data_IF_099258576215
#
_entry.id   IF_099258576215
#
_cell.length_a   1.000
_cell.length_b   1.000
_cell.length_c   1.000
_cell.angle_alpha   90.00
_cell.angle_beta   90.00
_cell.angle_gamma   90.00
#
_symmetry.space_group_name_H-M   'P 1'
#
loop_
_entity.id
_entity.type
_entity.pdbx_description
1 polymer ?
#
# COMPACT_ATOMS: atom_id res chain seq x y z
N UNK A 1 -5.99 -53.47 4.79
CA UNK A 1 -6.39 -52.39 4.16
C UNK A 1 -6.70 -51.12 4.46
N UNK A 2 -5.97 -51.75 6.27
CA UNK A 2 -6.35 -49.90 7.22
C UNK A 2 -5.32 -49.11 6.84
N UNK A 3 -4.15 -50.18 6.41
CA UNK A 3 -2.79 -49.16 6.20
C UNK A 3 -2.50 -47.82 5.36
N UNK A 4 -3.54 -48.45 4.26
CA UNK A 4 -3.27 -47.29 3.10
C UNK A 4 -4.19 -46.49 3.17
N UNK A 5 -5.29 -46.68 3.78
CA UNK A 5 -6.23 -45.73 4.08
C UNK A 5 -5.63 -44.77 4.97
N UNK A 6 -4.99 -44.93 5.93
CA UNK A 6 -4.23 -44.07 6.78
C UNK A 6 -3.25 -43.00 6.45
N UNK A 7 -2.57 -43.83 5.31
CA UNK A 7 -1.93 -42.76 4.60
C UNK A 7 -2.45 -41.56 3.69
N UNK A 8 -3.56 -41.43 3.31
CA UNK A 8 -4.33 -40.73 2.45
C UNK A 8 -5.11 -39.86 3.83
N UNK A 9 -5.22 -40.06 4.31
CA UNK A 9 -6.17 -39.25 4.80
C UNK A 9 -4.88 -38.34 6.07
N UNK A 10 -3.77 -38.28 6.01
CA UNK A 10 -2.55 -37.96 6.32
C UNK A 10 -2.01 -36.93 5.17
N UNK A 11 -2.03 -37.52 4.46
CA UNK A 11 -1.87 -36.63 2.88
C UNK A 11 -3.27 -35.43 2.57
N UNK A 12 -3.90 -35.72 3.30
CA UNK A 12 -5.37 -34.44 2.94
C UNK A 12 -5.37 -33.18 3.62
N UNK A 13 -4.93 -34.09 5.19
CA UNK A 13 -4.85 -32.90 6.17
C UNK A 13 -3.55 -32.24 6.09
N UNK A 14 -2.51 -32.33 5.28
CA UNK A 14 -1.12 -31.55 5.11
C UNK A 14 -1.59 -30.30 4.25
N UNK A 15 -2.46 -30.77 2.65
CA UNK A 15 -3.11 -29.70 2.32
C UNK A 15 -3.80 -28.66 2.54
N UNK A 16 -4.59 -29.08 3.44
CA UNK A 16 -5.43 -27.44 4.59
C UNK A 16 -4.14 -26.43 5.37
N UNK A 17 -2.88 -26.84 5.15
CA UNK A 17 -2.41 -26.24 6.66
C UNK A 17 -1.64 -24.97 5.69
N UNK A 18 -1.72 -24.78 4.14
CA UNK A 18 -1.34 -23.37 3.10
C UNK A 18 -2.01 -22.84 3.13
N UNK A 19 -3.30 -22.81 3.28
CA UNK A 19 -4.33 -22.31 3.08
C UNK A 19 -4.84 -21.09 4.29
N UNK A 20 -4.09 -21.19 5.57
CA UNK A 20 -4.24 -20.26 6.40
C UNK A 20 -3.72 -19.11 6.49
N UNK A 21 -3.61 -18.13 5.90
CA UNK A 21 -3.25 -16.96 6.17
C UNK A 21 -4.35 -16.25 7.34
N UNK A 22 -2.88 -16.43 8.09
CA UNK A 22 -3.83 -15.84 9.89
C UNK A 22 -3.46 -13.59 9.37
N UNK A 23 -4.58 -12.86 9.81
CA UNK A 23 -4.53 -11.55 9.71
C UNK A 23 -3.14 -11.06 9.51
N UNK A 24 -2.68 -10.63 8.66
CA UNK A 24 -1.47 -9.78 8.30
C UNK A 24 -1.46 -8.13 8.94
N UNK A 25 -0.09 -7.68 9.42
CA UNK A 25 -0.22 -6.71 9.64
C UNK A 25 -0.41 -5.69 8.76
N UNK A 26 -0.75 -4.30 8.86
CA UNK A 26 -0.90 -3.66 7.19
C UNK A 26 0.68 -3.51 6.95
N UNK A 27 1.12 -3.80 5.56
CA UNK A 27 2.50 -3.55 5.38
C UNK A 27 3.29 -1.86 5.52
N UNK A 28 4.22 -2.00 6.02
CA UNK A 28 4.81 -0.52 6.09
C UNK A 28 4.67 0.42 4.91
N UNK A 29 4.22 1.88 5.10
CA UNK A 29 3.82 2.80 4.19
C UNK A 29 4.78 2.68 2.87
N UNK A 30 6.15 2.32 3.09
CA UNK A 30 7.25 2.21 1.99
C UNK A 30 7.21 1.71 1.17
N UNK A 31 6.53 0.05 1.40
CA UNK A 31 6.20 -0.90 0.67
C UNK A 31 5.06 -0.60 -0.25
N UNK A 32 3.78 0.28 0.01
CA UNK A 32 3.23 0.92 -1.31
C UNK A 32 3.49 1.55 -2.27
N UNK A 33 4.39 1.83 -2.35
CA UNK A 33 5.07 2.95 -3.15
C UNK A 33 5.87 2.07 -4.17
N UNK A 34 6.29 2.22 -5.37
CA UNK A 34 6.85 1.53 -6.34
C UNK A 34 7.19 2.91 -7.67
N UNK A 35 8.63 2.71 -8.41
CA UNK A 35 9.23 3.62 -9.33
C UNK A 35 10.00 2.85 -9.89
N UNK A 36 9.88 2.42 -11.19
CA UNK A 36 11.15 2.05 -11.76
C UNK A 36 12.32 2.25 -11.82
N UNK A 37 13.47 1.05 -11.82
CA UNK A 37 14.68 1.44 -11.13
C UNK A 37 15.23 2.36 -9.60
N UNK A 38 13.83 2.26 -8.77
CA UNK A 38 13.56 2.53 -7.36
C UNK A 38 14.18 1.73 -6.28
N UNK A 39 14.95 1.97 -5.87
CA UNK A 39 15.65 1.45 -4.30
C UNK A 39 14.54 1.00 -3.36
N UNK A 40 13.97 0.39 -2.57
CA UNK A 40 13.75 0.49 -0.66
C UNK A 40 14.28 2.01 -0.51
N UNK A 41 15.36 2.39 -0.41
CA UNK A 41 16.26 3.34 0.22
C UNK A 41 16.30 4.83 -0.60
N UNK A 42 15.26 4.55 -1.60
CA UNK A 42 14.55 5.31 -2.37
C UNK A 42 13.76 5.98 -2.66
N UNK A 43 12.57 5.33 -1.96
CA UNK A 43 10.92 5.11 -1.80
C UNK A 43 11.30 6.27 -0.03
N UNK A 44 11.48 5.38 0.87
CA UNK A 44 12.37 5.82 2.19
C UNK A 44 12.50 7.47 2.13
N UNK A 45 13.70 7.32 1.68
CA UNK A 45 13.90 9.10 1.13
C UNK A 45 13.22 9.86 0.39
N UNK A 46 12.43 9.83 -0.05
CA UNK A 46 11.50 10.23 -1.30
C UNK A 46 10.27 10.84 -0.09
N UNK A 47 9.99 9.83 0.86
CA UNK A 47 8.75 10.00 1.88
C UNK A 47 9.01 11.20 2.58
N UNK A 48 10.81 10.59 2.67
CA UNK A 48 10.59 12.01 3.84
C UNK A 48 10.82 13.09 3.25
N UNK A 49 11.17 13.40 2.05
CA UNK A 49 11.30 14.49 1.50
C UNK A 49 10.32 15.33 1.68
N UNK A 50 8.87 14.43 0.80
CA UNK A 50 7.70 14.77 0.80
C UNK A 50 6.85 14.68 1.94
N UNK A 51 7.71 15.06 3.47
CA UNK A 51 6.92 15.42 4.48
C UNK A 51 6.09 14.12 5.11
N UNK A 52 6.64 13.11 4.99
CA UNK A 52 6.27 12.01 5.83
C UNK A 52 6.48 12.24 6.86
N UNK A 53 5.74 12.04 8.08
CA UNK A 53 6.44 11.88 9.73
C UNK A 53 6.88 10.51 9.94
N UNK A 54 6.30 9.56 9.31
CA UNK A 54 7.04 8.06 9.62
C UNK A 54 7.46 7.48 8.52
N UNK A 55 8.04 6.57 7.58
CA UNK A 55 7.93 5.44 6.87
C UNK A 55 7.52 4.38 7.38
N UNK A 56 7.03 3.89 8.09
CA UNK A 56 6.44 2.73 8.40
C UNK A 56 4.76 2.82 8.78
N UNK A 57 4.37 3.90 9.64
CA UNK A 57 3.12 4.38 9.72
C UNK A 57 2.44 4.62 9.03
N UNK A 58 0.99 4.52 9.30
CA UNK A 58 -0.06 5.55 8.14
C UNK A 58 -0.05 6.84 8.72
N UNK A 59 -1.19 7.86 8.07
CA UNK A 59 -1.55 9.38 8.62
C UNK A 59 -2.69 9.00 9.36
N UNK A 60 -2.61 8.68 10.41
CA UNK A 60 -3.43 8.38 12.07
C UNK A 60 -3.78 9.75 12.09
N UNK A 61 -4.92 10.77 12.25
CA UNK A 61 -5.34 11.44 12.59
C UNK A 61 -4.78 13.01 11.56
N UNK A 62 -3.86 12.63 10.60
CA UNK A 62 -4.09 14.05 9.45
C UNK A 62 -4.69 14.11 8.72
N UNK A 63 -5.14 15.69 8.10
CA UNK A 63 -6.06 16.09 7.49
C UNK A 63 -6.60 15.41 5.96
N UNK A 64 -7.49 15.18 5.28
CA UNK A 64 -7.36 14.88 3.78
C UNK A 64 -6.40 15.49 2.91
N UNK A 65 -6.20 17.31 3.42
CA UNK A 65 -4.96 18.14 2.85
C UNK A 65 -3.71 17.71 2.99
N UNK A 66 -3.46 17.28 4.26
CA UNK A 66 -2.13 17.04 4.43
C UNK A 66 -1.54 16.40 4.33
N UNK A 67 -2.19 14.51 3.69
CA UNK A 67 -1.85 13.13 2.82
C UNK A 67 -2.07 13.49 1.49
N UNK A 68 -3.22 14.68 1.11
CA UNK A 68 -3.10 14.54 -0.42
C UNK A 68 -1.74 15.40 -0.86
N UNK A 69 -1.43 16.51 -0.51
CA UNK A 69 -0.08 17.10 -0.48
C UNK A 69 1.26 15.97 -0.44
N UNK A 70 1.21 15.26 0.23
CA UNK A 70 2.27 14.24 0.49
C UNK A 70 2.21 13.13 -0.61
N UNK A 71 0.73 12.77 -1.09
CA UNK A 71 0.62 11.72 -2.43
C UNK A 71 1.09 12.43 -3.11
N UNK A 72 0.84 13.42 -3.59
CA UNK A 72 1.14 14.31 -4.90
C UNK A 72 2.35 14.49 -4.73
N UNK A 73 3.14 15.02 -3.45
CA UNK A 73 4.70 15.10 -4.01
C UNK A 73 5.55 13.75 -4.23
N UNK A 74 4.64 12.12 -4.02
CA UNK A 74 5.63 11.24 -4.17
C UNK A 74 4.99 10.61 -5.96
N UNK A 75 3.78 11.42 -6.38
CA UNK A 75 3.82 11.18 -7.66
C UNK A 75 4.53 12.11 -8.61
N UNK A 76 4.57 13.39 -8.43
CA UNK A 76 5.00 14.15 -8.87
C UNK A 76 7.08 13.82 -9.01
N UNK A 77 7.19 12.96 -8.29
CA UNK A 77 8.64 12.33 -8.17
C UNK A 77 8.68 11.23 -9.00
N UNK A 78 7.55 10.71 -9.30
CA UNK A 78 7.04 9.42 -10.10
C UNK A 78 7.00 7.95 -9.77
N UNK A 79 6.66 8.22 -8.68
CA UNK A 79 6.40 7.37 -7.68
C UNK A 79 4.59 6.56 -8.00
N UNK A 80 4.51 5.49 -7.93
CA UNK A 80 3.13 5.25 -7.50
C UNK A 80 2.56 4.17 -6.58
N UNK A 81 1.72 3.89 -6.28
CA UNK A 81 0.82 2.88 -5.10
C UNK A 81 1.09 1.43 -6.11
N UNK A 82 1.59 0.25 -5.53
CA UNK A 82 2.20 -0.82 -5.97
C UNK A 82 0.62 -1.66 -6.50
N UNK A 83 -0.49 -1.31 -5.61
CA UNK A 83 -1.98 -2.03 -5.85
C UNK A 83 -2.82 -1.18 -6.54
N UNK A 84 -2.21 0.00 -7.59
CA UNK A 84 -3.04 0.47 -8.46
C UNK A 84 -3.71 2.36 -8.07
N UNK A 85 -3.62 2.03 -6.60
CA UNK A 85 -4.64 3.47 -5.81
C UNK A 85 -4.12 4.82 -6.31
N UNK A 86 -4.80 5.63 -6.83
CA UNK A 86 -4.43 6.57 -7.18
C UNK A 86 -4.59 8.17 -6.62
N UNK A 87 -4.67 7.31 -4.73
CA UNK A 87 -4.35 8.43 -4.02
C UNK A 87 -5.31 8.76 -3.09
N UNK A 88 -5.78 9.24 -2.38
CA UNK A 88 -6.54 10.33 -1.56
C UNK A 88 -7.47 11.20 -2.19
N UNK A 89 -7.01 11.82 -3.27
CA UNK A 89 -7.84 12.81 -4.21
C UNK A 89 -9.04 11.63 -5.16
N UNK A 90 -8.59 10.35 -5.16
CA UNK A 90 -9.80 9.59 -6.36
C UNK A 90 -10.86 9.15 -4.92
N UNK A 91 -10.67 9.87 -3.98
CA UNK A 91 -12.28 9.30 -3.63
C UNK A 91 -13.37 10.47 -3.37
N UNK A 92 -14.14 10.80 -3.42
CA UNK A 92 -15.27 11.47 -3.77
C UNK A 92 -14.99 12.13 -2.63
N UNK A 93 -14.58 11.56 -1.14
CA UNK A 93 -14.78 12.95 0.10
C UNK A 93 -13.68 13.81 -0.14
N UNK A 94 -12.60 13.64 -0.98
CA UNK A 94 -11.31 14.18 -0.98
C UNK A 94 -11.25 15.47 -2.24
N UNK A 95 -12.39 15.58 -2.99
CA UNK A 95 -12.53 15.87 -3.86
C UNK A 95 -12.52 17.81 -3.23
N UNK A 96 -13.45 18.14 -3.01
CA UNK A 96 -13.30 19.34 -2.26
C UNK A 96 -12.00 20.04 -1.36
N UNK A 97 -11.12 18.87 -1.39
CA UNK A 97 -9.50 19.56 -0.81
C UNK A 97 -9.45 19.91 -1.45
N UNK A 98 -8.20 21.44 -1.15
CA UNK A 98 -7.73 22.45 -1.81
C UNK A 98 -6.52 21.56 -2.92
N UNK A 99 -5.68 20.90 -1.74
CA UNK A 99 -4.63 19.62 -2.39
C UNK A 99 -5.28 18.81 -3.91
N UNK A 100 -6.26 18.59 -4.02
CA UNK A 100 -6.76 17.78 -5.20
C UNK A 100 -7.32 18.10 -6.36
N UNK A 101 -7.77 19.09 -5.93
CA UNK A 101 -8.11 20.27 -7.02
C UNK A 101 -7.07 20.65 -8.06
N UNK A 102 -5.70 20.54 -7.64
CA UNK A 102 -4.22 20.44 -8.15
C UNK A 102 -3.72 19.38 -8.52
N UNK A 103 -4.69 18.38 -8.68
CA UNK A 103 -4.11 16.94 -8.83
C UNK A 103 -3.97 16.72 -10.46
N UNK A 104 -2.81 16.85 -10.80
CA UNK A 104 -2.14 16.93 -12.29
C UNK A 104 -3.57 15.51 -13.14
N UNK A 105 -3.36 14.32 -12.01
CA UNK A 105 -4.36 12.88 -12.45
C UNK A 105 -5.35 12.64 -12.49
N UNK A 106 -6.05 13.55 -11.64
CA UNK A 106 -7.42 13.88 -11.78
C UNK A 106 -8.33 14.91 -12.92
N UNK A 107 -7.42 15.50 -13.07
CA UNK A 107 -8.07 16.28 -14.85
C UNK A 107 -7.82 15.50 -15.54
N UNK A 108 -8.64 14.77 -16.06
CA UNK A 108 -9.23 13.96 -16.76
C UNK A 108 -10.96 14.39 -17.49
#
# INVERSE_FOLDING_TARGET
MVRKSMCVMLLALSLNACAYRPFQPNPPMYELYVKDNATESDVKAAMLKCGYPSIAGGSRGNSSEVVAKRENCMFENGFKYRDGYKGICSLQSAQNTPACQSDVRISK
#
